data_IF_852873149033
#
_entry.id   IF_852873149033
#
_cell.length_a   1.000
_cell.length_b   1.000
_cell.length_c   1.000
_cell.angle_alpha   90.00
_cell.angle_beta   90.00
_cell.angle_gamma   90.00
#
_symmetry.space_group_name_H-M   'P 1'
#
loop_
_entity.id
_entity.type
_entity.pdbx_description
1 polymer ?
#
# COMPACT_ATOMS: atom_id res chain seq x y z
N UNK A 1 12.90 -4.56 8.87
CA UNK A 1 14.13 -5.29 8.87
C UNK A 1 14.46 -4.91 10.43
N UNK A 2 14.46 -3.63 11.02
CA UNK A 2 13.88 -3.81 12.75
C UNK A 2 13.38 -4.92 13.41
N UNK A 3 12.08 -5.21 12.83
CA UNK A 3 11.41 -6.05 13.37
C UNK A 3 11.30 -7.16 13.26
N UNK A 4 12.05 -7.83 12.01
CA UNK A 4 12.33 -8.85 11.91
C UNK A 4 13.92 -9.51 12.65
N UNK A 5 14.72 -8.39 12.87
CA UNK A 5 15.97 -8.59 13.63
C UNK A 5 15.86 -8.83 14.98
N UNK A 6 14.44 -8.27 15.34
CA UNK A 6 14.06 -8.53 17.39
C UNK A 6 13.28 -9.78 17.48
N UNK A 7 12.50 -9.84 16.49
CA UNK A 7 11.40 -10.83 16.88
C UNK A 7 11.98 -12.14 15.84
N UNK A 8 12.68 -12.11 15.12
CA UNK A 8 13.14 -13.41 14.27
C UNK A 8 12.27 -13.90 13.44
N UNK A 9 10.52 -13.37 13.07
CA UNK A 9 10.09 -13.66 12.08
C UNK A 9 10.65 -13.13 10.89
N UNK A 10 10.24 -13.55 9.13
CA UNK A 10 10.40 -13.32 7.94
C UNK A 10 9.49 -12.47 8.19
N UNK A 11 10.21 -10.88 7.19
CA UNK A 11 8.99 -9.76 6.72
C UNK A 11 9.79 -9.54 5.50
N UNK A 12 8.28 -9.83 4.76
CA UNK A 12 8.30 -9.41 3.20
C UNK A 12 7.70 -8.05 3.15
N UNK A 13 8.77 -6.98 2.70
CA UNK A 13 8.64 -5.68 2.26
C UNK A 13 8.17 -6.02 0.84
N UNK A 14 6.81 -5.29 0.27
CA UNK A 14 6.68 -5.18 -1.15
C UNK A 14 6.17 -3.50 -1.73
N UNK A 15 6.34 -3.51 -2.93
CA UNK A 15 6.01 -2.17 -3.34
C UNK A 15 5.08 -2.15 -4.80
N UNK A 16 4.77 -1.47 -5.54
CA UNK A 16 4.57 -1.41 -7.02
C UNK A 16 5.33 -1.23 -7.65
N UNK A 17 5.76 -2.54 -8.56
CA UNK A 17 6.75 -2.66 -9.50
C UNK A 17 6.12 -1.67 -10.84
N UNK A 18 7.27 -0.96 -11.34
CA UNK A 18 7.21 -0.61 -12.44
C UNK A 18 6.72 1.48 -11.93
N UNK A 19 5.56 1.07 -11.08
CA UNK A 19 4.85 2.81 -10.89
C UNK A 19 6.11 3.40 -9.36
N UNK A 20 6.17 2.55 -9.06
CA UNK A 20 6.85 3.18 -7.66
C UNK A 20 8.32 3.06 -8.42
N UNK A 21 8.65 1.72 -8.97
CA UNK A 21 10.63 1.41 -9.03
C UNK A 21 10.88 2.02 -9.80
N UNK A 22 10.14 2.80 -11.15
CA UNK A 22 10.51 3.78 -12.11
C UNK A 22 10.18 5.01 -11.87
N UNK A 23 9.98 5.66 -10.82
CA UNK A 23 9.75 6.85 -10.22
C UNK A 23 10.61 7.13 -10.08
N UNK A 24 11.09 8.60 -10.70
CA UNK A 24 12.39 9.40 -9.99
C UNK A 24 12.04 10.63 -9.25
N UNK A 25 12.13 10.54 -8.43
CA UNK A 25 11.97 11.54 -6.72
C UNK A 25 13.30 11.64 -6.43
N UNK A 26 12.76 13.28 -5.73
CA UNK A 26 14.19 13.93 -4.33
C UNK A 26 13.37 13.08 -3.21
N UNK A 27 14.46 12.68 -2.57
CA UNK A 27 14.15 12.01 -1.31
C UNK A 27 15.32 12.29 -0.12
N UNK A 28 15.48 12.88 0.92
CA UNK A 28 16.21 12.44 2.11
C UNK A 28 16.72 11.61 2.20
N UNK A 29 18.32 11.30 2.22
CA UNK A 29 18.34 9.89 2.60
C UNK A 29 18.94 9.89 4.33
N UNK A 30 18.46 8.94 5.23
CA UNK A 30 19.30 8.88 6.24
C UNK A 30 20.10 8.25 6.26
N UNK A 31 21.29 8.95 7.14
CA UNK A 31 22.38 8.29 7.15
C UNK A 31 22.97 7.49 7.94
N UNK A 32 24.43 6.69 7.97
CA UNK A 32 24.67 5.06 8.06
C UNK A 32 24.57 5.68 10.00
N UNK A 33 25.36 6.88 10.39
CA UNK A 33 25.22 6.43 11.61
C UNK A 33 23.65 6.40 12.18
N UNK A 34 22.95 7.10 11.73
CA UNK A 34 21.31 7.14 12.32
C UNK A 34 21.17 5.58 12.46
N UNK A 35 21.38 5.23 10.75
CA UNK A 35 20.75 4.10 10.45
C UNK A 35 21.65 2.65 11.70
N UNK A 36 22.51 2.92 11.90
CA UNK A 36 23.04 2.02 12.90
C UNK A 36 22.57 2.56 14.34
N UNK A 37 22.53 2.92 14.49
CA UNK A 37 21.91 3.95 16.44
C UNK A 37 19.93 2.99 15.54
N UNK A 38 19.20 2.80 14.83
CA UNK A 38 18.16 1.82 15.43
C UNK A 38 18.17 0.13 15.28
N UNK A 39 19.80 -0.38 15.28
CA UNK A 39 19.90 -1.94 15.55
C UNK A 39 20.18 -2.17 16.75
N UNK A 40 19.48 -2.88 17.36
CA UNK A 40 19.45 -3.89 18.25
C UNK A 40 20.35 -4.64 18.17
N UNK A 41 21.48 -4.63 19.09
CA UNK A 41 23.03 -5.13 19.25
C UNK A 41 23.06 -6.51 20.01
N UNK A 42 22.15 -6.78 20.84
CA UNK A 42 22.14 -7.74 21.70
C UNK A 42 21.15 -8.37 21.27
N UNK A 43 19.97 -8.48 19.94
CA UNK A 43 18.99 -8.92 18.93
C UNK A 43 20.08 -9.61 18.64
N UNK A 44 20.87 -8.71 17.82
CA UNK A 44 22.00 -9.80 16.44
C UNK A 44 23.01 -10.97 16.90
N UNK A 45 23.25 -10.22 18.20
CA UNK A 45 24.27 -11.60 19.44
C UNK A 45 23.44 -12.69 19.51
N UNK A 46 22.48 -12.64 20.01
CA UNK A 46 21.13 -13.70 19.95
C UNK A 46 21.03 -14.56 18.53
N UNK A 47 20.69 -13.90 18.00
CA UNK A 47 20.51 -14.27 16.35
C UNK A 47 22.06 -15.31 16.09
N UNK A 48 23.04 -14.98 16.13
CA UNK A 48 24.45 -15.31 15.89
C UNK A 48 24.60 -16.69 17.18
N UNK A 49 24.09 -16.26 18.10
CA UNK A 49 24.19 -17.99 19.18
C UNK A 49 23.38 -19.02 18.65
N UNK A 50 22.41 -18.63 17.65
CA UNK A 50 21.54 -20.10 17.11
C UNK A 50 22.37 -20.18 16.04
N UNK A 51 23.00 -20.03 15.31
CA UNK A 51 24.36 -20.57 14.33
C UNK A 51 24.62 -21.83 14.77
N UNK A 52 24.72 -23.23 13.46
CA UNK A 52 24.91 -24.04 14.26
C UNK A 52 26.71 -23.89 14.63
N UNK A 53 26.40 -24.80 15.61
CA UNK A 53 28.22 -24.40 16.47
C UNK A 53 28.15 -25.46 17.08
N UNK A 54 29.29 -26.44 16.65
CA UNK A 54 29.68 -27.99 16.70
C UNK A 54 29.91 -28.02 18.70
N UNK A 55 30.65 -26.93 19.37
CA UNK A 55 30.38 -26.97 20.90
C UNK A 55 28.82 -27.09 21.29
N UNK A 56 27.93 -26.28 20.74
CA UNK A 56 26.57 -26.48 20.80
C UNK A 56 25.77 -27.01 20.14
N UNK A 57 25.60 -28.30 19.93
CA UNK A 57 24.83 -28.95 18.83
C UNK A 57 23.76 -29.11 18.81
N UNK A 58 22.87 -28.74 17.94
CA UNK A 58 21.30 -28.72 18.06
C UNK A 58 20.90 -29.12 15.97
N UNK A 59 19.41 -29.61 16.24
CA UNK A 59 19.26 -29.89 15.27
C UNK A 59 18.29 -29.27 14.88
N UNK A 60 18.20 -28.45 13.55
CA UNK A 60 17.49 -28.06 12.29
C UNK A 60 17.15 -28.30 11.33
N UNK A 61 15.96 -27.54 10.92
CA UNK A 61 15.42 -28.36 9.66
C UNK A 61 14.67 -29.54 9.45
N UNK A 62 14.92 -30.64 10.08
CA UNK A 62 14.47 -31.69 10.48
C UNK A 62 13.05 -32.19 9.74
N UNK A 63 12.82 -33.44 9.30
CA UNK A 63 11.73 -33.99 8.33
C UNK A 63 10.73 -33.76 9.56
N UNK A 64 9.60 -33.61 9.64
CA UNK A 64 8.48 -33.61 10.29
C UNK A 64 7.28 -34.74 10.18
N UNK A 65 7.15 -35.95 10.96
CA UNK A 65 5.99 -36.24 10.58
C UNK A 65 4.47 -36.00 11.25
N UNK A 66 3.58 -36.64 10.64
CA UNK A 66 2.01 -36.16 10.86
C UNK A 66 1.58 -35.86 12.02
N UNK A 67 2.48 -36.80 12.97
CA UNK A 67 2.43 -37.43 14.69
C UNK A 67 2.79 -35.55 15.60
N UNK A 68 4.09 -35.06 14.81
CA UNK A 68 4.58 -33.63 15.22
C UNK A 68 4.59 -32.14 14.51
N UNK A 69 4.22 -32.53 13.21
CA UNK A 69 3.76 -31.27 12.50
C UNK A 69 3.37 -30.45 12.88
N UNK A 70 1.87 -30.36 13.19
CA UNK A 70 0.87 -29.71 13.46
C UNK A 70 1.05 -28.89 14.90
N UNK A 71 1.71 -29.36 15.69
CA UNK A 71 2.32 -29.41 16.66
C UNK A 71 3.44 -28.17 16.94
N UNK A 72 4.09 -28.61 15.94
CA UNK A 72 5.07 -27.83 15.51
C UNK A 72 4.80 -26.15 14.98
N UNK A 73 3.62 -26.03 14.26
CA UNK A 73 3.07 -25.05 13.28
C UNK A 73 2.40 -24.22 13.92
N UNK A 74 1.49 -24.90 14.95
CA UNK A 74 0.70 -24.24 16.13
C UNK A 74 1.86 -23.70 17.12
N UNK A 75 2.89 -24.08 17.52
CA UNK A 75 4.09 -23.32 18.68
C UNK A 75 4.56 -22.56 17.32
N UNK A 76 4.94 -22.03 16.64
CA UNK A 76 5.18 -20.83 15.86
C UNK A 76 4.10 -19.53 16.43
N UNK A 77 2.89 -19.58 16.48
CA UNK A 77 1.81 -18.69 16.60
C UNK A 77 2.29 -17.58 18.03
N UNK A 78 2.95 -17.32 18.89
CA UNK A 78 3.71 -16.91 20.01
C UNK A 78 4.81 -15.88 19.61
N UNK A 79 5.70 -15.78 18.06
CA UNK A 79 6.64 -15.34 17.29
C UNK A 79 5.53 -14.49 16.93
N UNK A 80 4.56 -14.65 16.55
CA UNK A 80 3.89 -13.28 15.70
C UNK A 80 3.02 -12.01 16.94
N UNK A 81 2.41 -12.55 17.90
CA UNK A 81 1.68 -11.93 18.82
C UNK A 81 2.65 -11.06 19.28
N UNK A 82 2.05 -9.62 19.67
CA UNK A 82 2.74 -8.51 19.69
C UNK A 82 3.32 -7.80 18.72
N UNK A 83 3.08 -8.78 17.51
CA UNK A 83 4.27 -8.18 16.22
C UNK A 83 4.00 -6.38 16.13
N UNK A 84 2.33 -6.51 15.98
CA UNK A 84 1.74 -5.01 15.41
C UNK A 84 2.30 -4.20 16.62
N UNK A 85 2.31 -4.40 18.19
CA UNK A 85 3.16 -3.41 19.28
C UNK A 85 4.24 -3.17 18.62
N UNK A 86 5.19 -4.05 18.27
CA UNK A 86 6.85 -4.41 17.87
C UNK A 86 6.99 -3.11 16.17
N UNK A 87 5.94 -3.06 15.44
CA UNK A 87 5.62 -2.59 14.48
C UNK A 87 5.79 -0.97 14.94
N UNK A 88 4.66 -0.40 15.74
CA UNK A 88 4.32 1.21 16.00
C UNK A 88 5.74 1.61 16.77
N UNK A 89 6.42 0.33 17.68
CA UNK A 89 7.38 1.00 18.69
C UNK A 89 8.66 1.32 17.31
N UNK A 90 8.68 0.43 16.80
CA UNK A 90 10.10 1.15 15.75
C UNK A 90 9.42 2.19 14.61
N UNK A 91 8.02 2.22 14.09
CA UNK A 91 7.85 3.38 13.63
C UNK A 91 8.05 4.99 14.77
N UNK A 92 7.91 4.66 16.14
CA UNK A 92 8.03 5.56 16.79
C UNK A 92 9.44 6.25 16.86
N UNK A 93 10.31 5.34 17.29
CA UNK A 93 11.83 5.32 16.89
C UNK A 93 12.34 6.14 15.67
N UNK A 94 11.54 5.68 14.56
CA UNK A 94 12.03 6.09 13.16
C UNK A 94 11.63 7.48 12.88
N UNK A 95 9.94 7.91 14.07
CA UNK A 95 9.63 9.29 13.65
C UNK A 95 10.63 9.76 14.58
N UNK A 96 11.58 9.64 16.02
CA UNK A 96 12.06 10.43 16.54
C UNK A 96 13.32 10.39 16.03
N UNK A 97 13.46 10.12 14.99
CA UNK A 97 15.10 10.19 14.45
C UNK A 97 15.01 10.77 13.27
N UNK A 98 13.92 10.82 12.01
CA UNK A 98 13.89 11.33 11.08
C UNK A 98 12.61 12.18 10.81
N UNK A 99 12.21 12.64 11.55
CA UNK A 99 10.37 13.16 11.51
C UNK A 99 9.62 12.37 10.66
N UNK A 100 9.61 11.28 10.00
CA UNK A 100 8.61 10.52 9.44
C UNK A 100 7.91 9.85 9.85
N UNK A 101 6.26 9.71 10.04
CA UNK A 101 5.88 8.75 11.31
C UNK A 101 4.57 8.08 9.70
N UNK A 102 4.69 6.88 10.38
CA UNK A 102 3.98 5.67 9.94
C UNK A 102 2.89 4.95 11.06
N UNK A 103 1.80 4.99 10.31
CA UNK A 103 0.75 3.85 11.19
C UNK A 103 0.70 2.57 10.22
N UNK A 104 0.95 1.56 10.91
CA UNK A 104 -0.13 0.28 10.14
C UNK A 104 -1.16 0.41 9.57
N UNK A 105 -2.04 1.40 10.13
CA UNK A 105 -3.29 1.47 9.70
C UNK A 105 -3.56 3.05 9.53
N UNK A 106 -3.39 4.20 8.37
CA UNK A 106 -3.43 5.85 8.14
C UNK A 106 -4.64 6.08 7.80
N UNK A 107 -5.54 6.39 8.64
CA UNK A 107 -6.71 7.19 8.11
C UNK A 107 -6.54 8.50 7.19
N UNK A 108 -7.16 8.84 6.13
CA UNK A 108 -6.97 10.51 5.87
C UNK A 108 -8.06 10.75 5.27
N UNK A 109 -8.93 11.96 5.43
CA UNK A 109 -10.21 12.38 5.49
C UNK A 109 -11.50 13.25 6.14
N UNK A 110 -12.61 13.09 5.82
CA UNK A 110 -13.59 13.55 7.13
C UNK A 110 -12.95 12.61 8.60
N UNK A 111 -13.99 13.76 9.29
CA UNK A 111 -13.77 12.94 10.91
C UNK A 111 -14.72 12.06 10.70
N UNK A 112 -16.30 12.66 10.10
CA UNK A 112 -17.71 12.22 10.09
C UNK A 112 -17.96 11.24 8.45
N UNK A 113 -16.55 10.34 8.37
CA UNK A 113 -16.55 9.86 6.71
C UNK A 113 -17.52 8.70 7.06
N UNK A 114 -18.81 8.72 6.19
CA UNK A 114 -19.38 7.81 6.01
C UNK A 114 -19.52 6.60 4.84
N UNK A 115 -18.37 7.05 4.20
CA UNK A 115 -18.09 6.49 2.84
C UNK A 115 -16.78 6.13 3.18
N UNK A 116 -15.93 5.29 2.82
CA UNK A 116 -14.70 4.85 3.14
C UNK A 116 -13.72 4.05 2.22
N UNK A 117 -12.95 4.05 1.42
CA UNK A 117 -11.71 3.27 0.35
C UNK A 117 -10.80 2.81 1.29
N UNK A 118 -10.72 1.25 1.54
CA UNK A 118 -9.37 0.61 1.74
C UNK A 118 -8.47 0.42 0.52
N UNK A 119 -7.37 0.67 1.06
CA UNK A 119 -5.94 0.42 0.34
C UNK A 119 -4.68 0.39 0.62
N UNK A 120 -4.31 -0.53 -0.26
CA UNK A 120 -2.60 -0.30 -0.29
C UNK A 120 -1.86 -0.01 -1.39
N UNK A 121 -0.54 0.18 -1.10
CA UNK A 121 0.15 0.42 -2.04
C UNK A 121 0.28 1.63 -3.07
N UNK A 122 0.81 2.05 -4.44
CA UNK A 122 1.09 3.48 -4.71
C UNK A 122 -0.58 4.03 -4.91
N UNK A 123 -1.31 3.23 -5.46
CA UNK A 123 -3.08 3.28 -5.34
C UNK A 123 -3.87 4.39 -4.14
N UNK A 124 -2.77 4.22 -2.93
CA UNK A 124 -3.11 4.97 -1.80
C UNK A 124 -3.36 6.53 -1.83
N UNK A 125 -2.34 7.03 -2.53
CA UNK A 125 -1.83 8.42 -2.54
C UNK A 125 -2.87 9.27 -3.32
N UNK A 126 -3.29 8.66 -4.87
CA UNK A 126 -4.17 8.86 -6.05
C UNK A 126 -5.68 9.08 -4.93
N UNK A 127 -6.32 7.78 -4.00
CA UNK A 127 -7.41 7.98 -3.07
C UNK A 127 -7.12 9.24 -2.04
N UNK A 128 -5.95 9.68 -1.19
CA UNK A 128 -5.93 10.14 -0.53
C UNK A 128 -5.64 11.86 -1.31
N UNK A 129 -5.26 11.98 -2.26
CA UNK A 129 -5.34 13.46 -3.07
C UNK A 129 -6.84 13.65 -3.22
N UNK A 130 -7.83 12.70 -3.87
CA UNK A 130 -8.98 12.68 -4.34
C UNK A 130 -9.84 13.02 -3.28
N UNK A 131 -9.49 12.59 -2.33
CA UNK A 131 -10.76 12.17 -1.08
C UNK A 131 -10.20 13.57 -0.27
N UNK A 132 -9.33 14.38 -0.44
CA UNK A 132 -8.70 15.57 0.09
C UNK A 132 -9.31 16.29 -0.68
N UNK A 133 -9.45 16.76 -2.06
CA UNK A 133 -10.51 17.11 -2.88
C UNK A 133 -11.67 17.33 -2.49
N UNK A 134 -12.40 15.60 -2.41
CA UNK A 134 -13.63 15.95 -2.09
C UNK A 134 -14.29 16.43 -1.10
N UNK A 135 -13.28 16.48 0.27
CA UNK A 135 -13.63 17.08 1.43
C UNK A 135 -13.37 18.41 1.80
N UNK A 136 -12.44 18.94 1.24
CA UNK A 136 -12.23 20.23 1.21
C UNK A 136 -12.89 20.97 0.31
N UNK A 137 -12.98 20.72 -1.02
CA UNK A 137 -13.61 21.93 -2.38
C UNK A 137 -14.90 20.97 -2.97
N UNK A 138 -15.55 19.67 -2.04
CA UNK A 138 -16.52 19.72 -2.35
C UNK A 138 -17.76 19.35 -1.35
N UNK A 139 -17.18 19.00 0.20
CA UNK A 139 -17.19 19.30 1.29
C UNK A 139 -18.58 17.61 1.67
N UNK A 140 -17.60 16.60 0.89
CA UNK A 140 -17.83 15.22 1.23
C UNK A 140 -17.69 14.88 2.47
N UNK A 141 -18.10 13.94 2.90
CA UNK A 141 -17.85 12.83 4.24
C UNK A 141 -17.29 11.64 3.61
N UNK A 142 -16.15 11.74 2.89
CA UNK A 142 -15.45 10.88 2.52
C UNK A 142 -13.71 10.69 3.18
N UNK A 143 -13.60 9.28 3.24
CA UNK A 143 -12.37 9.16 3.57
C UNK A 143 -11.73 8.15 2.57
N UNK A 144 -10.51 7.52 3.27
CA UNK A 144 -9.21 6.54 2.80
C UNK A 144 -8.40 6.20 4.02
N UNK A 145 -8.59 5.06 4.13
CA UNK A 145 -8.00 4.37 5.22
C UNK A 145 -6.65 3.35 4.28
N UNK A 146 -5.45 3.41 4.61
CA UNK A 146 -3.83 2.93 3.95
C UNK A 146 -3.76 2.10 4.84
N UNK A 147 -3.42 0.70 4.05
CA UNK A 147 -3.34 -0.66 5.05
C UNK A 147 -1.74 -0.33 4.62
N UNK A 148 -0.46 -0.45 5.61
CA UNK A 148 0.72 -0.78 5.87
C UNK A 148 1.35 -2.45 6.24
N UNK A 149 0.78 -2.40 7.36
CA UNK A 149 0.67 -3.99 7.33
C UNK A 149 -0.02 -4.45 7.40
N UNK A 150 0.06 -5.27 6.61
CA UNK A 150 -1.29 -6.25 5.54
C UNK A 150 -1.28 -7.91 6.52
N UNK A 151 0.19 -8.97 6.56
CA UNK A 151 0.04 -9.28 7.64
C UNK A 151 1.69 -9.48 8.88
N UNK A 152 1.54 -9.69 10.40
CA UNK A 152 -0.20 -10.27 10.92
C UNK A 152 -1.00 -9.18 10.83
N UNK A 153 -2.41 -9.76 10.17
CA UNK A 153 -3.21 -8.56 10.47
C UNK A 153 -3.92 -8.19 11.97
N UNK A 154 -4.16 -7.23 12.31
CA UNK A 154 -5.35 -6.53 13.20
C UNK A 154 -6.04 -6.28 13.18
N UNK A 155 -6.97 -6.83 13.55
CA UNK A 155 -8.57 -6.36 13.43
C UNK A 155 -9.09 -5.00 14.13
N UNK A 156 -8.09 -5.22 15.87
CA UNK A 156 -8.89 -4.05 16.28
C UNK A 156 -8.26 -2.60 16.00
N UNK A 157 -6.52 -2.56 15.70
CA UNK A 157 -6.01 -1.59 15.19
C UNK A 157 -6.65 -0.82 13.77
N UNK A 158 -7.33 -2.05 13.48
CA UNK A 158 -7.83 -1.57 11.54
C UNK A 158 -8.95 -0.89 11.94
N UNK A 159 -10.27 -1.79 12.88
CA UNK A 159 -11.36 -1.13 13.54
C UNK A 159 -11.08 0.49 13.76
N UNK A 160 -10.17 0.45 14.91
CA UNK A 160 -9.82 1.83 15.26
C UNK A 160 -9.60 2.96 14.52
N UNK A 161 -9.31 2.91 13.42
CA UNK A 161 -8.57 3.22 12.80
C UNK A 161 -9.85 4.23 12.06
N UNK A 162 -11.07 3.47 11.89
CA UNK A 162 -12.27 3.88 10.84
C UNK A 162 -12.73 4.81 11.72
N UNK A 163 -13.29 6.07 10.90
CA UNK A 163 -14.47 6.84 11.59
C UNK A 163 -15.81 6.20 11.90
N UNK A 164 -16.23 6.30 13.80
CA UNK A 164 -16.84 5.74 13.68
C UNK A 164 -18.56 5.66 13.72
N UNK A 165 -18.61 6.96 12.36
CA UNK A 165 -19.66 7.04 11.11
C UNK A 165 -19.78 6.31 10.21
N UNK A 166 -18.60 5.16 10.20
CA UNK A 166 -18.55 4.83 9.07
C UNK A 166 -19.68 3.68 8.84
N UNK A 167 -20.08 3.45 7.37
CA UNK A 167 -20.87 3.15 6.64
C UNK A 167 -21.15 2.17 5.67
N UNK A 168 -20.26 2.44 4.89
CA UNK A 168 -19.92 1.81 3.48
C UNK A 168 -18.09 2.06 3.52
N UNK A 169 -17.66 0.64 2.95
CA UNK A 169 -16.32 0.34 2.65
C UNK A 169 -16.76 0.06 1.25
N UNK A 170 -15.45 0.56 0.77
CA UNK A 170 -15.02 -0.20 -0.42
C UNK A 170 -13.39 -0.11 -0.79
N UNK A 171 -12.63 -1.86 -0.65
CA UNK A 171 -11.67 -1.92 -0.57
C UNK A 171 -11.49 -2.19 -1.78
N UNK A 172 -9.95 -1.74 -2.51
CA UNK A 172 -9.34 -1.71 -3.33
C UNK A 172 -7.87 -3.02 -3.33
N UNK A 173 -8.18 -3.59 -4.49
CA UNK A 173 -6.78 -4.72 -4.39
C UNK A 173 -6.10 -4.24 -5.70
N UNK A 174 -5.28 -4.32 -5.76
CA UNK A 174 -4.38 -4.34 -7.44
C UNK A 174 -3.80 -5.57 -7.54
N UNK A 175 -4.96 -6.41 -7.91
CA UNK A 175 -4.80 -7.81 -8.14
C UNK A 175 -5.61 -8.11 -8.15
N UNK A 176 -5.44 -9.92 -8.88
CA UNK A 176 -6.95 -10.37 -9.17
C UNK A 176 -6.80 -11.64 -8.79
N UNK A 177 -7.56 -12.51 -7.79
CA UNK A 177 -7.58 -14.04 -7.60
C UNK A 177 -8.59 -14.47 -8.49
N UNK A 178 -8.38 -15.88 -9.59
CA UNK A 178 -9.10 -16.67 -10.56
C UNK A 178 -9.59 -17.15 -9.56
N UNK A 179 -10.84 -17.29 -9.39
CA UNK A 179 -11.56 -18.25 -8.45
C UNK A 179 -12.30 -17.73 -7.61
N UNK A 180 -11.44 -17.00 -6.84
CA UNK A 180 -11.61 -16.41 -5.56
C UNK A 180 -12.81 -15.82 -5.03
N UNK A 181 -13.31 -15.62 -3.95
CA UNK A 181 -14.97 -15.00 -3.69
C UNK A 181 -14.16 -13.87 -3.56
N UNK A 182 -13.19 -13.11 -3.23
CA UNK A 182 -12.42 -12.02 -3.90
C UNK A 182 -11.35 -11.55 -3.24
N UNK A 183 -10.41 -10.56 -3.09
CA UNK A 183 -9.14 -10.03 -3.31
C UNK A 183 -8.63 -10.22 -2.11
N UNK A 184 -7.12 -10.54 -1.89
CA UNK A 184 -6.71 -10.97 -0.70
C UNK A 184 -7.31 -9.98 0.65
N UNK A 185 -6.79 -8.36 0.14
CA UNK A 185 -7.34 -7.16 1.29
C UNK A 185 -8.76 -7.42 1.67
N UNK A 186 -9.79 -8.02 0.32
CA UNK A 186 -11.38 -7.35 0.57
C UNK A 186 -11.59 -8.58 1.62
N UNK A 187 -11.02 -9.88 1.03
CA UNK A 187 -11.48 -10.58 2.34
C UNK A 187 -11.17 -10.71 3.38
N UNK A 188 -9.69 -9.91 4.09
CA UNK A 188 -9.68 -10.01 5.38
C UNK A 188 -10.06 -8.88 5.99
N UNK A 189 -10.42 -7.72 5.07
CA UNK A 189 -11.47 -6.99 5.90
C UNK A 189 -12.76 -7.59 6.00
N UNK A 190 -13.35 -8.16 4.66
CA UNK A 190 -14.49 -8.44 4.84
C UNK A 190 -14.52 -9.98 6.49
N UNK A 191 -13.84 -10.44 6.54
CA UNK A 191 -13.87 -11.72 7.58
C UNK A 191 -13.57 -10.58 9.07
N UNK A 192 -13.02 -9.54 9.06
CA UNK A 192 -12.52 -8.74 10.11
C UNK A 192 -14.37 -8.09 10.65
N UNK A 193 -14.81 -7.53 9.91
CA UNK A 193 -16.09 -7.19 9.76
C UNK A 193 -17.15 -8.11 10.28
N UNK A 194 -17.17 -9.31 9.75
CA UNK A 194 -17.82 -10.37 9.78
C UNK A 194 -17.54 -10.68 11.72
N UNK A 195 -16.29 -10.99 12.25
CA UNK A 195 -15.93 -11.25 13.36
C UNK A 195 -16.10 -10.54 14.00
N UNK A 196 -16.40 -9.32 13.82
CA UNK A 196 -16.57 -7.72 14.65
C UNK A 196 -17.69 -7.39 15.15
N UNK A 197 -18.84 -8.57 14.37
CA UNK A 197 -20.46 -8.11 14.55
C UNK A 197 -20.92 -6.75 13.51
N UNK A 198 -19.82 -6.21 12.75
CA UNK A 198 -19.95 -5.09 12.22
C UNK A 198 -20.82 -5.14 11.00
N UNK A 199 -21.64 -5.39 10.87
CA UNK A 199 -23.00 -6.23 9.74
C UNK A 199 -23.48 -5.36 8.87
N UNK A 200 -23.37 -4.01 9.46
CA UNK A 200 -24.37 -3.01 9.28
C UNK A 200 -23.49 -2.00 8.25
N UNK A 201 -22.50 -2.53 8.25
CA UNK A 201 -21.35 -2.08 7.28
C UNK A 201 -21.11 -2.66 6.01
N UNK A 202 -21.61 -2.18 5.14
CA UNK A 202 -21.58 -2.66 3.58
C UNK A 202 -20.24 -2.38 2.50
N UNK A 203 -19.59 -3.78 2.71
CA UNK A 203 -18.56 -3.89 2.54
C UNK A 203 -18.43 -4.26 0.69
N UNK A 204 -17.70 -3.44 -0.28
CA UNK A 204 -17.47 -4.03 -1.45
C UNK A 204 -15.92 -4.19 -2.36
N UNK A 205 -16.24 -4.92 -3.45
CA UNK A 205 -14.49 -4.51 -3.39
C UNK A 205 -14.29 -4.09 -5.33
N UNK A 206 -13.34 -3.56 -5.34
CA UNK A 206 -12.51 -2.94 -6.50
C UNK A 206 -11.27 -3.46 -6.58
N UNK A 207 -11.11 -3.60 -8.26
CA UNK A 207 -10.19 -3.88 -8.93
C UNK A 207 -9.51 -3.30 -9.80
N UNK A 208 -8.41 -2.80 -9.50
CA UNK A 208 -7.60 -1.80 -10.22
C UNK A 208 -5.74 -1.66 -10.95
N UNK A 209 -5.77 -1.01 -11.54
CA UNK A 209 -3.89 -0.70 -11.72
C UNK A 209 -3.37 -2.39 -12.14
N UNK A 210 -3.81 -3.13 -12.53
CA UNK A 210 -3.01 -4.64 -12.98
C UNK A 210 -2.29 -4.22 -14.07
N UNK A 211 -0.99 -5.10 -13.91
CA UNK A 211 0.04 -4.62 -15.17
C UNK A 211 0.12 -3.17 -15.30
N UNK A 212 0.46 -2.63 -14.04
CA UNK A 212 0.75 -1.01 -13.97
C UNK A 212 0.14 -0.35 -15.05
N UNK A 213 -1.17 -0.75 -14.89
CA UNK A 213 -2.52 0.76 -15.30
C UNK A 213 -2.53 1.75 -14.55
N UNK A 214 -2.26 2.74 -15.37
CA UNK A 214 -2.70 4.21 -14.48
C UNK A 214 -4.28 3.82 -13.80
N UNK A 215 -4.73 4.97 -12.66
CA UNK A 215 -5.25 4.94 -11.46
C UNK A 215 -5.07 6.23 -10.95
N UNK A 216 -6.26 6.99 -11.71
CA UNK A 216 -6.20 8.56 -11.95
C UNK A 216 -7.62 8.83 -10.95
N UNK A 217 -7.47 10.55 -10.58
CA UNK A 217 -8.26 10.84 -9.25
C UNK A 217 -9.69 10.84 -10.09
N UNK A 218 -9.94 10.69 -11.15
CA UNK A 218 -11.45 10.38 -12.17
C UNK A 218 -12.03 9.02 -11.61
N UNK A 219 -11.06 7.82 -11.84
CA UNK A 219 -11.42 6.50 -11.47
C UNK A 219 -11.43 6.09 -9.90
N UNK A 220 -10.60 7.16 -9.10
CA UNK A 220 -11.09 7.20 -7.43
C UNK A 220 -12.43 7.74 -7.19
N UNK A 221 -12.65 9.07 -7.78
CA UNK A 221 -14.52 9.59 -7.97
C UNK A 221 -15.39 8.61 -8.23
N UNK A 222 -14.70 8.00 -9.59
CA UNK A 222 -16.15 6.69 -10.19
C UNK A 222 -16.01 5.42 -9.06
N UNK A 223 -15.40 5.16 -8.30
CA UNK A 223 -15.41 4.21 -7.12
C UNK A 223 -16.05 4.97 -5.65
N UNK A 224 -16.07 6.16 -5.70
CA UNK A 224 -16.80 7.09 -4.17
C UNK A 224 -17.74 7.06 -5.26
N UNK A 225 -18.69 7.72 -6.15
CA UNK A 225 -19.43 7.39 -6.64
C UNK A 225 -20.76 6.01 -6.83
N UNK A 226 -19.68 4.60 -7.16
CA UNK A 226 -20.51 3.27 -6.77
C UNK A 226 -20.28 2.96 -5.42
N UNK A 227 -19.88 3.74 -4.30
CA UNK A 227 -20.00 3.20 -3.32
C UNK A 227 -21.19 3.82 -2.54
N UNK A 228 -21.69 5.09 -3.04
CA UNK A 228 -23.17 5.68 -2.38
C UNK A 228 -24.16 5.36 -3.48
N UNK A 229 -23.96 5.01 -4.65
CA UNK A 229 -25.02 4.25 -5.10
C UNK A 229 -26.05 3.25 -4.27
N UNK A 230 -27.50 3.14 -4.58
CA UNK A 230 -28.46 2.47 -3.69
C UNK A 230 -28.55 0.70 -4.10
N UNK A 231 -27.69 1.03 -5.48
CA UNK A 231 -27.29 -0.64 -6.03
C UNK A 231 -25.35 -0.63 -5.93
N UNK A 232 -25.03 -0.59 -5.47
CA UNK A 232 -23.30 -0.51 -5.48
C UNK A 232 -23.28 -1.78 -6.41
N UNK A 233 -21.70 -2.23 -7.31
CA UNK A 233 -21.44 -2.70 -7.93
C UNK A 233 -21.00 -3.78 -7.22
N UNK A 234 -20.99 -4.83 -6.51
CA UNK A 234 -20.33 -5.48 -5.16
C UNK A 234 -18.79 -5.84 -5.63
N UNK A 235 -18.38 -6.22 -6.70
CA UNK A 235 -17.35 -6.35 -7.06
C UNK A 235 -16.80 -5.52 -8.65
N UNK A 236 -16.18 -4.72 -8.94
CA UNK A 236 -15.86 -4.19 -10.07
C UNK A 236 -14.62 -4.12 -10.60
N UNK A 237 -14.40 -3.75 -11.95
CA UNK A 237 -12.90 -2.95 -12.26
C UNK A 237 -13.41 -1.76 -12.01
N UNK A 238 -11.84 -0.86 -12.32
CA UNK A 238 -11.97 0.37 -12.67
C UNK A 238 -10.81 1.28 -13.46
N UNK A 239 -10.61 1.60 -14.37
CA UNK A 239 -9.73 1.85 -15.45
C UNK A 239 -9.37 1.06 -16.67
N UNK A 240 -10.57 0.27 -17.27
CA UNK A 240 -10.39 -0.60 -18.21
C UNK A 240 -11.97 -0.75 -18.67
N UNK A 241 -11.83 -1.20 -19.81
CA UNK A 241 -13.58 -1.50 -20.07
C UNK A 241 -13.69 -2.83 -20.28
N UNK A 242 -13.91 -3.93 -19.08
CA UNK A 242 -14.10 -5.07 -19.34
C UNK A 242 -15.36 -5.38 -20.46
N UNK A 243 -15.64 -5.88 -21.33
CA UNK A 243 -16.69 -6.23 -22.72
C UNK A 243 -17.01 -7.77 -22.00
N UNK A 244 -16.47 -8.43 -21.25
CA UNK A 244 -16.75 -9.86 -21.18
C UNK A 244 -17.68 -9.79 -20.18
N UNK A 245 -17.43 -9.50 -18.98
CA UNK A 245 -18.08 -9.63 -17.73
C UNK A 245 -18.78 -8.38 -17.09
N UNK A 246 -19.00 -7.54 -17.73
CA UNK A 246 -19.53 -5.92 -17.47
C UNK A 246 -18.95 -5.29 -16.37
N UNK A 247 -17.91 -5.61 -15.72
CA UNK A 247 -17.64 -5.13 -14.16
C UNK A 247 -16.96 -3.86 -14.36
N UNK A 248 -17.06 -2.96 -14.93
CA UNK A 248 -16.24 -2.04 -14.95
C UNK A 248 -17.37 -0.98 -14.57
N UNK A 249 -16.64 -0.35 -13.85
CA UNK A 249 -17.59 1.38 -13.55
C UNK A 249 -16.95 2.32 -14.61
N UNK A 250 -17.99 2.83 -15.57
CA UNK A 250 -17.72 4.35 -15.96
C UNK A 250 -17.00 5.28 -15.42
N UNK A 251 -15.67 5.53 -16.11
CA UNK A 251 -15.09 6.55 -15.64
C UNK A 251 -15.60 8.00 -16.27
N UNK A 252 -15.47 9.10 -15.38
CA UNK A 252 -16.02 10.46 -15.57
C UNK A 252 -14.79 11.26 -16.89
N UNK A 253 -15.23 12.40 -16.69
CA UNK A 253 -14.44 13.42 -16.87
C UNK A 253 -12.86 13.64 -16.28
N UNK A 254 -11.70 14.12 -17.02
CA UNK A 254 -10.64 14.19 -15.67
C UNK A 254 -11.13 15.56 -14.62
N UNK A 255 -9.95 14.42 -13.66
CA UNK A 255 -10.60 15.45 -12.44
C UNK A 255 -9.14 15.95 -12.09
N UNK A 256 -9.05 17.64 -11.98
CA UNK A 256 -7.90 17.71 -11.25
C UNK A 256 -7.55 18.34 -9.96
N UNK A 257 -6.66 17.34 -9.51
CA UNK A 257 -6.69 17.45 -8.12
C UNK A 257 -5.37 18.11 -7.18
N UNK A 258 -4.35 18.32 -8.26
CA UNK A 258 -3.08 19.30 -7.93
C UNK A 258 -3.36 20.38 -7.33
N UNK A 259 -2.24 20.97 -6.51
CA UNK A 259 -2.04 21.87 -5.65
C UNK A 259 -1.84 22.73 -6.66
N UNK A 260 -2.14 23.97 -6.11
CA UNK A 260 -2.12 25.15 -6.73
C UNK A 260 -0.94 25.36 -6.85
N UNK A 261 -0.02 25.85 -8.29
CA UNK A 261 1.43 26.17 -8.30
C UNK A 261 2.28 25.31 -8.93
N UNK A 262 1.53 23.78 -9.36
CA UNK A 262 2.00 22.97 -9.54
C UNK A 262 2.26 22.97 -11.41
N UNK A 263 3.24 22.27 -11.76
CA UNK A 263 3.52 22.59 -13.52
C UNK A 263 4.19 21.00 -13.78
N UNK A 264 2.96 20.68 -14.73
CA UNK A 264 3.06 19.42 -15.39
C UNK A 264 3.76 19.67 -17.00
N UNK A 265 4.44 18.50 -17.31
CA UNK A 265 5.35 18.70 -18.42
C UNK A 265 5.25 17.42 -18.93
N UNK A 266 4.91 17.11 -20.30
CA UNK A 266 4.81 15.81 -20.83
C UNK A 266 5.81 15.96 -21.88
N UNK A 267 6.72 14.38 -21.94
CA UNK A 267 7.46 14.27 -22.96
C UNK A 267 7.50 13.55 -23.77
N UNK A 268 7.47 13.47 -24.88
CA UNK A 268 6.89 12.40 -25.75
C UNK A 268 8.42 12.03 -26.59
N UNK A 269 8.47 10.88 -26.56
CA UNK A 269 9.69 9.67 -27.19
C UNK A 269 9.21 8.90 -28.45
N UNK A 270 9.91 9.11 -29.03
CA UNK A 270 9.79 7.31 -30.26
C UNK A 270 10.19 6.23 -29.53
N UNK A 271 11.01 6.30 -28.54
CA UNK A 271 11.95 4.85 -28.39
C UNK A 271 13.00 5.02 -28.94
N UNK A 272 13.91 4.81 -27.56
CA UNK A 272 15.35 4.81 -28.08
C UNK A 272 15.99 5.53 -28.81
N UNK A 273 15.55 6.78 -28.23
CA UNK A 273 15.54 7.99 -28.56
C UNK A 273 16.56 9.50 -27.71
N UNK A 274 16.29 8.66 -26.62
CA UNK A 274 17.34 9.10 -25.14
C UNK A 274 16.73 10.45 -24.31
N UNK A 275 15.04 10.55 -24.88
CA UNK A 275 13.99 11.37 -24.11
C UNK A 275 13.61 10.56 -22.20
N UNK A 276 13.96 9.47 -21.97
CA UNK A 276 13.93 9.32 -21.05
C UNK A 276 14.87 9.59 -20.10
N UNK A 277 16.18 9.60 -20.56
CA UNK A 277 17.25 9.96 -20.02
C UNK A 277 17.67 11.92 -19.93
N UNK A 278 16.47 12.52 -20.88
CA UNK A 278 16.58 13.54 -21.03
C UNK A 278 15.93 14.12 -20.25
N UNK A 279 14.29 13.59 -19.54
CA UNK A 279 13.82 13.93 -18.47
C UNK A 279 14.29 13.89 -17.24
N UNK A 280 14.61 12.19 -16.98
CA UNK A 280 15.73 12.27 -16.06
C UNK A 280 16.29 13.11 -15.90
N UNK A 281 16.99 13.74 -16.65
CA UNK A 281 18.02 14.80 -16.24
C UNK A 281 17.64 16.38 -15.99
N UNK A 282 16.38 16.48 -16.69
CA UNK A 282 15.44 17.70 -16.28
C UNK A 282 15.21 17.92 -15.06
N UNK A 283 14.68 16.67 -14.27
CA UNK A 283 13.71 16.40 -13.10
C UNK A 283 14.97 16.60 -12.10
N UNK A 284 16.54 15.87 -12.01
CA UNK A 284 17.72 15.97 -11.47
C UNK A 284 18.27 17.54 -11.70
N UNK A 285 18.46 18.30 -12.41
CA UNK A 285 18.27 19.76 -12.52
C UNK A 285 17.62 20.51 -11.93
N UNK A 286 16.79 20.65 -11.95
CA UNK A 286 15.46 21.27 -11.11
C UNK A 286 16.11 20.47 -9.65
N UNK A 287 15.68 19.58 -9.21
CA UNK A 287 15.82 18.99 -7.74
C UNK A 287 17.08 19.69 -7.33
N UNK A 288 18.16 19.75 -7.83
CA UNK A 288 19.35 20.11 -7.40
C UNK A 288 19.85 21.50 -7.12
N UNK A 289 19.08 22.24 -8.31
CA UNK A 289 19.56 23.79 -8.51
C UNK A 289 18.26 24.65 -8.02
N UNK A 290 17.32 24.11 -7.45
CA UNK A 290 16.15 25.19 -6.74
C UNK A 290 15.72 24.47 -5.43
N UNK A 291 14.75 24.95 -4.95
CA UNK A 291 14.12 24.60 -3.99
C UNK A 291 12.62 23.74 -4.26
N UNK A 292 12.37 23.96 -5.47
CA UNK A 292 11.24 23.06 -5.83
C UNK A 292 11.67 21.57 -5.42
N UNK A 293 10.55 20.96 -5.28
CA UNK A 293 10.11 19.43 -5.22
C UNK A 293 9.93 18.59 -7.20
N UNK A 294 10.21 17.96 -7.77
CA UNK A 294 10.26 17.62 -8.77
C UNK A 294 10.47 15.99 -8.92
N UNK A 295 9.52 15.68 -10.09
CA UNK A 295 9.15 13.87 -10.06
C UNK A 295 8.82 13.47 -11.29
N UNK A 296 9.71 12.80 -11.62
CA UNK A 296 8.76 12.34 -13.18
C UNK A 296 8.22 10.33 -13.33
N UNK A 297 7.56 10.39 -13.88
CA UNK A 297 7.27 9.38 -14.51
C UNK A 297 7.37 8.74 -15.71
N UNK A 298 7.40 7.25 -16.14
CA UNK A 298 7.99 6.89 -17.41
C UNK A 298 6.76 5.83 -17.89
N UNK A 299 6.18 6.41 -18.99
CA UNK A 299 5.48 4.97 -19.41
C UNK A 299 6.08 4.53 -20.63
N UNK A 300 5.79 3.03 -21.08
CA UNK A 300 6.60 2.94 -22.08
C UNK A 300 5.00 2.10 -23.12
N UNK A 301 4.93 2.09 -23.98
CA UNK A 301 4.11 1.43 -25.18
C UNK A 301 4.89 -0.41 -25.61
N UNK A 302 4.14 -0.56 -25.35
CA UNK A 302 4.42 -2.42 -25.73
C UNK A 302 4.55 -2.02 -27.40
N UNK A 303 3.90 -1.64 -28.56
CA UNK A 303 4.54 -1.82 -29.53
C UNK A 303 5.55 -0.81 -29.74
N UNK A 304 6.92 -0.71 -30.39
CA UNK A 304 7.91 0.05 -30.87
C UNK A 304 7.80 -0.14 -32.64
N UNK A 305 7.15 1.02 -32.71
CA UNK A 305 7.44 1.00 -34.42
C UNK A 305 9.20 1.93 -34.79
N UNK A 306 9.57 0.77 -35.50
CA UNK A 306 10.97 1.34 -35.80
C UNK A 306 12.04 1.03 -34.93
N UNK A 307 11.94 0.56 -33.78
CA UNK A 307 12.71 0.79 -32.16
C UNK A 307 13.60 -0.78 -32.30
N UNK A 308 14.36 -0.63 -32.06
CA UNK A 308 14.99 -1.92 -31.47
C UNK A 308 14.61 -2.49 -30.12
#
# INVERSE_FOLDING_TARGET
>A
HLVSMERRVPVQHFFDGFRTSHEVNKVKLIDYETMKSFIDWEAVKKHHELAMNPRHPHMQGQSQGPDIFFQCVEAANPYYDGLADLFEQKAALLKEKTGHSYALYAYEGHAEATHVIVVMGSGAVTCSETAHFLVHGKAQKVGVLKVRLFLPWDSQRFLGALPPTVQRLCVLDRTKEPGSQGEPLLTTVAATLHTAGKHEIICIGGRYGLGSKEFTPNMVLSVFENLRSDSPKPRFTVGITDDVTGLSLPVGEWLDVLPPGTTECMFYGLGSDGTVGANKSAVKLIALNTELYAQAYFEYDAKKSGGV
#
